data_IF_646285627895
#
_entry.id   IF_646285627895
#
_cell.length_a   1.000
_cell.length_b   1.000
_cell.length_c   1.000
_cell.angle_alpha   90.00
_cell.angle_beta   90.00
_cell.angle_gamma   90.00
#
_symmetry.space_group_name_H-M   'P 1'
#
loop_
_entity.id
_entity.type
_entity.pdbx_description
1 polymer ?
#
# COMPACT_ATOMS: atom_id res chain seq x y z
N UNK A 1 17.73 12.84 -0.45
CA UNK A 1 16.71 12.47 -1.48
C UNK A 1 16.23 13.86 -2.42
N UNK A 2 15.97 14.17 -3.23
CA UNK A 2 16.01 14.78 -3.95
C UNK A 2 13.87 15.25 -3.90
N UNK A 3 13.56 15.84 -4.32
CA UNK A 3 11.89 16.25 -4.17
C UNK A 3 11.44 15.30 -5.33
N UNK A 4 11.94 15.45 -6.43
CA UNK A 4 11.25 14.08 -7.60
C UNK A 4 11.55 12.79 -6.42
N UNK A 5 12.46 12.34 -6.13
CA UNK A 5 12.00 10.62 -5.36
C UNK A 5 11.41 10.79 -4.45
N UNK A 6 11.16 11.95 -3.93
CA UNK A 6 9.92 11.56 -2.94
C UNK A 6 8.62 11.64 -3.34
N UNK A 7 8.59 12.61 -4.22
CA UNK A 7 7.42 12.16 -5.21
C UNK A 7 6.89 11.05 -6.07
N UNK A 8 8.00 10.41 -6.54
CA UNK A 8 8.08 8.84 -7.30
C UNK A 8 7.67 8.04 -5.73
N UNK A 9 8.17 8.04 -4.62
CA UNK A 9 7.58 7.47 -3.58
C UNK A 9 6.00 7.52 -3.15
N UNK A 10 5.54 8.88 -3.23
CA UNK A 10 4.10 8.73 -3.46
C UNK A 10 3.15 7.95 -4.19
N UNK A 11 4.03 8.19 -5.41
CA UNK A 11 3.22 7.39 -6.50
C UNK A 11 3.20 5.77 -6.22
N UNK A 12 4.38 4.98 -5.34
CA UNK A 12 4.76 3.95 -5.36
C UNK A 12 3.44 3.65 -4.14
N UNK A 13 3.58 4.35 -3.37
CA UNK A 13 2.58 3.75 -2.23
C UNK A 13 1.26 3.85 -2.44
N UNK A 14 0.23 5.01 -3.46
CA UNK A 14 -0.90 4.95 -3.83
C UNK A 14 -1.26 3.60 -4.98
N UNK A 15 0.03 3.63 -5.57
CA UNK A 15 0.15 2.21 -6.49
C UNK A 15 -0.35 1.02 -5.83
N UNK A 16 0.14 0.30 -4.68
CA UNK A 16 0.45 -0.47 -3.53
C UNK A 16 -1.06 -0.77 -2.67
N UNK A 17 -2.03 0.80 -2.34
CA UNK A 17 -2.93 1.08 -2.39
C UNK A 17 -3.68 0.53 -2.78
N UNK A 18 -3.70 0.83 -4.49
CA UNK A 18 -4.62 -0.20 -5.32
C UNK A 18 -4.37 -0.81 -5.56
N UNK A 19 -3.84 -1.90 -5.30
CA UNK A 19 -3.51 -3.06 -5.61
C UNK A 19 -3.97 -3.77 -4.32
N UNK A 20 -3.87 -3.67 -3.38
CA UNK A 20 -4.07 -4.17 -1.61
C UNK A 20 -5.77 -3.82 -1.86
N UNK A 21 -6.34 -3.32 -2.22
CA UNK A 21 -7.63 -2.50 -2.38
C UNK A 21 -8.48 -3.72 -3.23
N UNK A 22 -7.68 -3.71 -4.25
CA UNK A 22 -8.17 -5.12 -5.73
C UNK A 22 -8.22 -6.36 -5.41
N UNK A 23 -7.02 -6.62 -4.27
CA UNK A 23 -6.72 -8.08 -4.00
C UNK A 23 -7.98 -8.04 -3.03
N UNK A 24 -8.07 -7.35 -1.76
CA UNK A 24 -9.36 -7.13 -0.73
C UNK A 24 -10.63 -7.88 -1.86
N UNK A 25 -11.04 -6.66 -2.70
CA UNK A 25 -11.97 -7.33 -3.39
C UNK A 25 -12.11 -8.39 -3.97
N UNK A 26 -10.87 -8.73 -4.87
CA UNK A 26 -11.22 -10.58 -4.91
C UNK A 26 -11.20 -11.60 -3.86
N UNK A 27 -10.79 -11.34 -2.76
CA UNK A 27 -10.60 -11.86 -1.92
C UNK A 27 -12.06 -12.35 -1.11
N UNK A 28 -12.95 -11.04 -1.07
CA UNK A 28 -14.16 -10.75 -0.30
C UNK A 28 -15.21 -11.21 -1.56
N UNK A 29 -15.30 -11.02 -2.98
CA UNK A 29 -16.30 -11.35 -3.88
C UNK A 29 -16.31 -12.09 -4.85
N UNK A 30 -15.04 -13.04 -5.27
CA UNK A 30 -14.88 -13.96 -6.40
C UNK A 30 -14.42 -15.01 -5.57
N UNK A 31 -14.07 -15.21 -4.24
CA UNK A 31 -13.69 -17.02 -3.96
C UNK A 31 -14.29 -17.03 -2.43
N UNK A 32 -15.17 -17.90 -3.29
CA UNK A 32 -16.17 -19.11 -2.37
C UNK A 32 -15.19 -19.86 -1.24
N UNK A 33 -13.95 -20.51 -1.71
CA UNK A 33 -12.63 -20.81 -1.25
C UNK A 33 -12.26 -20.05 -0.02
N UNK A 34 -12.42 -20.33 0.96
CA UNK A 34 -11.94 -20.08 2.12
C UNK A 34 -10.45 -19.71 2.50
N UNK A 35 -9.81 -20.62 2.12
CA UNK A 35 -8.32 -20.83 2.54
C UNK A 35 -7.82 -19.83 1.31
N UNK A 36 -7.96 -19.38 0.26
CA UNK A 36 -7.64 -18.68 -1.07
C UNK A 36 -7.90 -17.05 -0.63
N UNK A 37 -9.10 -17.02 -0.06
CA UNK A 37 -9.37 -15.78 0.71
C UNK A 37 -8.92 -15.37 1.72
N UNK A 38 -8.56 -16.05 2.80
CA UNK A 38 -7.42 -15.85 3.71
C UNK A 38 -5.87 -15.63 3.36
N UNK A 39 -5.23 -16.51 2.22
CA UNK A 39 -4.28 -16.17 1.84
C UNK A 39 -4.01 -14.52 1.23
N UNK A 40 -5.28 -14.35 -0.02
CA UNK A 40 -5.51 -13.69 -0.79
C UNK A 40 -5.53 -11.76 0.25
N UNK A 41 -5.92 -11.95 1.47
CA UNK A 41 -6.09 -11.37 2.37
C UNK A 41 -4.88 -10.99 3.51
N UNK A 42 -4.29 -12.03 3.66
CA UNK A 42 -2.61 -11.60 4.32
C UNK A 42 -1.95 -10.73 3.20
N UNK A 43 -1.97 -11.05 2.19
CA UNK A 43 -1.30 -10.79 0.99
C UNK A 43 -1.40 -9.43 1.22
N UNK A 44 -2.94 -9.22 1.17
CA UNK A 44 -3.41 -7.44 0.82
C UNK A 44 -2.65 -6.87 2.06
N UNK A 45 -3.36 -7.42 3.37
CA UNK A 45 -3.19 -6.97 4.43
C UNK A 45 -1.28 -6.43 5.06
N UNK A 46 -0.74 -7.74 4.32
CA UNK A 46 0.75 -6.97 3.93
C UNK A 46 1.35 -5.71 3.09
N UNK A 47 0.80 -6.28 2.24
CA UNK A 47 0.93 -4.39 1.29
C UNK A 47 0.27 -3.29 2.19
N UNK A 48 -0.67 -3.53 2.44
CA UNK A 48 -1.41 -2.57 3.15
C UNK A 48 -0.66 -1.47 4.20
N UNK A 49 0.21 -2.74 5.31
CA UNK A 49 0.80 -2.24 5.94
C UNK A 49 2.25 -1.70 5.73
N UNK A 50 3.06 -2.01 4.36
CA UNK A 50 3.95 -1.65 3.93
C UNK A 50 3.85 -0.76 3.34
N UNK A 51 2.11 0.41 2.70
CA UNK A 51 2.26 1.46 2.33
C UNK A 51 1.60 2.41 3.79
N UNK A 52 1.45 1.68 4.14
CA UNK A 52 1.24 2.59 5.47
C UNK A 52 2.75 2.88 6.23
N UNK A 53 3.44 2.15 6.45
CA UNK A 53 4.81 2.63 6.75
C UNK A 53 5.82 3.45 5.77
N UNK A 54 5.70 3.35 4.51
CA UNK A 54 5.98 4.37 3.29
C UNK A 54 5.17 5.69 3.17
N UNK A 55 3.94 5.81 3.77
CA UNK A 55 3.51 7.19 3.76
C UNK A 55 3.40 7.35 5.12
N UNK A 56 4.09 7.18 6.33
CA UNK A 56 4.26 7.29 7.85
C UNK A 56 6.04 8.25 7.40
N UNK A 57 6.83 7.34 6.67
CA UNK A 57 8.43 7.94 6.30
C UNK A 57 7.88 9.10 5.25
N UNK A 58 7.03 9.00 4.43
CA UNK A 58 6.91 9.94 3.65
C UNK A 58 6.48 11.73 4.33
N UNK A 59 5.64 11.66 5.04
CA UNK A 59 5.10 12.75 5.76
C UNK A 59 6.18 13.54 6.89
N UNK A 60 6.97 12.63 7.28
CA UNK A 60 8.07 12.82 8.08
C UNK A 60 9.08 13.88 7.26
N UNK A 61 9.27 13.25 6.22
CA UNK A 61 10.49 13.47 5.57
C UNK A 61 9.68 14.60 4.44
N UNK A 62 8.79 15.42 4.29
CA UNK A 62 7.60 16.73 3.41
C UNK A 62 8.57 16.84 2.30
N UNK A 63 7.87 17.03 1.05
CA UNK A 63 8.58 17.50 -0.19
C UNK A 63 9.58 18.81 0.13
N UNK A 64 9.05 19.54 0.41
CA UNK A 64 10.78 20.45 1.11
C UNK A 64 10.74 20.28 2.72
N UNK A 65 11.95 20.30 2.97
CA UNK A 65 12.85 19.54 4.18
C UNK A 65 12.18 20.02 5.36
N UNK A 66 11.87 19.28 6.32
CA UNK A 66 10.84 19.40 7.42
C UNK A 66 11.21 21.11 8.22
N UNK A 67 10.38 21.27 9.27
CA UNK A 67 9.99 22.40 9.95
C UNK A 67 11.97 22.26 10.56
#
# INVERSE_FOLDING_TARGET
MSSLDKMWLSFYAMGFMVISMGLIYLSRYKIKNRVLQILFAIIAYTLLISSFFAMVYLVFNGPTGGA
#
